data_IF_308527245819
#
_entry.id   IF_308527245819
#
_cell.length_a   1.000
_cell.length_b   1.000
_cell.length_c   1.000
_cell.angle_alpha   90.00
_cell.angle_beta   90.00
_cell.angle_gamma   90.00
#
_symmetry.space_group_name_H-M   'P 1'
#
loop_
_entity.id
_entity.type
_entity.pdbx_description
1 polymer ?
#
# COMPACT_ATOMS: atom_id res chain seq x y z
N UNK A 1 -22.17 72.51 -52.78
CA UNK A 1 -21.18 71.33 -51.87
C UNK A 1 -22.00 70.91 -50.90
N UNK A 2 -22.08 69.60 -51.77
CA UNK A 2 -22.67 68.76 -49.93
C UNK A 2 -21.30 67.90 -49.75
N UNK A 3 -21.45 67.74 -48.38
CA UNK A 3 -20.40 66.74 -47.51
C UNK A 3 -21.21 64.89 -47.93
N UNK A 4 -20.11 63.79 -47.55
CA UNK A 4 -19.89 63.12 -47.79
C UNK A 4 -20.99 62.14 -46.65
N UNK A 5 -21.70 60.88 -46.86
CA UNK A 5 -21.92 59.48 -46.11
C UNK A 5 -20.34 58.95 -45.30
N UNK A 6 -20.52 58.27 -44.18
CA UNK A 6 -20.09 57.14 -43.37
C UNK A 6 -20.31 57.53 -41.76
N UNK A 7 -20.40 56.81 -41.38
CA UNK A 7 -21.14 55.51 -41.15
C UNK A 7 -21.52 54.90 -39.33
N UNK A 8 -22.57 53.64 -39.49
CA UNK A 8 -22.74 52.94 -38.94
C UNK A 8 -22.69 53.15 -37.09
N UNK A 9 -23.42 53.77 -36.22
CA UNK A 9 -23.71 52.68 -35.02
C UNK A 9 -22.47 52.23 -34.23
N UNK A 10 -21.40 52.32 -33.74
CA UNK A 10 -20.64 52.05 -32.39
C UNK A 10 -21.71 51.23 -31.37
N UNK A 11 -22.07 50.00 -31.32
CA UNK A 11 -22.34 49.52 -29.86
C UNK A 11 -21.56 48.41 -29.04
N UNK A 12 -21.41 48.94 -27.87
CA UNK A 12 -20.10 47.67 -27.20
C UNK A 12 -20.60 46.79 -27.58
N UNK A 13 -19.77 45.57 -27.92
CA UNK A 13 -20.05 44.18 -27.68
C UNK A 13 -19.58 43.69 -26.51
N UNK A 14 -21.11 43.14 -26.09
CA UNK A 14 -21.36 42.58 -24.48
C UNK A 14 -20.33 41.31 -24.52
N UNK A 15 -19.43 41.13 -23.48
CA UNK A 15 -18.08 40.72 -22.89
C UNK A 15 -19.29 39.77 -22.31
N UNK A 16 -19.16 38.68 -22.68
CA UNK A 16 -19.78 37.27 -22.22
C UNK A 16 -19.02 37.41 -20.71
N UNK A 17 -19.77 36.83 -19.60
CA UNK A 17 -19.63 36.73 -18.31
C UNK A 17 -18.79 35.06 -18.26
N UNK A 18 -17.37 35.23 -18.01
CA UNK A 18 -16.77 34.30 -17.97
C UNK A 18 -17.44 33.26 -16.94
N UNK A 19 -17.83 31.80 -16.82
CA UNK A 19 -18.31 31.22 -15.90
C UNK A 19 -17.38 30.58 -15.00
N UNK A 20 -17.51 30.86 -13.62
CA UNK A 20 -16.34 30.91 -11.91
C UNK A 20 -16.10 29.59 -12.34
N UNK A 21 -14.40 29.24 -12.66
CA UNK A 21 -13.99 28.25 -12.62
C UNK A 21 -14.55 27.05 -11.43
N UNK A 22 -14.69 26.26 -11.06
CA UNK A 22 -15.56 25.41 -9.97
C UNK A 22 -14.31 25.36 -9.08
N UNK A 23 -15.13 25.68 -7.86
CA UNK A 23 -13.81 25.68 -6.75
C UNK A 23 -12.57 24.69 -6.75
N UNK A 24 -11.78 25.22 -6.64
CA UNK A 24 -10.36 23.80 -6.50
C UNK A 24 -10.76 23.28 -5.60
N UNK A 25 -10.82 21.99 -6.03
CA UNK A 25 -11.12 20.82 -4.70
C UNK A 25 -10.07 21.07 -3.03
N UNK A 26 -10.48 21.48 -2.41
CA UNK A 26 -9.52 21.34 -1.23
C UNK A 26 -9.06 20.62 -0.36
N UNK A 27 -7.54 20.01 -0.79
CA UNK A 27 -6.89 18.89 -0.08
C UNK A 27 -6.99 18.60 1.01
N UNK A 28 -7.12 16.88 0.65
CA UNK A 28 -8.01 16.80 2.26
C UNK A 28 -6.32 15.68 2.89
N UNK A 29 -6.21 15.54 4.47
CA UNK A 29 -4.90 15.21 4.97
C UNK A 29 -4.62 13.62 4.21
N UNK A 30 -5.18 12.88 3.47
CA UNK A 30 -4.99 11.69 2.40
C UNK A 30 -4.11 12.22 1.67
N UNK A 31 -4.59 13.45 0.86
CA UNK A 31 -3.77 13.63 -0.46
C UNK A 31 -2.10 14.00 -0.14
N UNK A 32 -1.75 14.73 1.31
CA UNK A 32 -0.84 14.60 1.66
C UNK A 32 0.40 13.14 2.46
N UNK A 33 -0.85 12.36 2.91
CA UNK A 33 -0.46 11.20 2.85
C UNK A 33 0.51 10.45 1.88
N UNK A 34 -0.71 10.83 0.78
CA UNK A 34 -0.23 9.80 -0.57
C UNK A 34 0.94 10.35 -1.27
N UNK A 35 0.91 11.47 -1.42
CA UNK A 35 1.67 12.51 -1.18
C UNK A 35 3.47 12.42 -0.99
N UNK A 36 3.27 11.95 0.27
CA UNK A 36 4.14 11.46 1.15
C UNK A 36 5.03 10.14 0.99
N UNK A 37 3.70 8.97 0.94
CA UNK A 37 4.32 7.62 0.47
C UNK A 37 5.04 7.87 -0.63
N UNK A 38 4.71 8.62 -1.64
CA UNK A 38 5.27 8.65 -3.05
C UNK A 38 6.75 8.97 -3.22
N UNK A 39 7.05 10.30 -2.35
CA UNK A 39 8.09 11.15 -2.39
C UNK A 39 8.93 9.94 -1.63
N UNK A 40 8.40 9.17 -0.61
CA UNK A 40 9.14 8.24 0.03
C UNK A 40 9.91 6.67 -0.60
N UNK A 41 8.85 6.47 -1.26
CA UNK A 41 9.20 5.54 -2.52
C UNK A 41 9.97 5.93 -3.32
N UNK A 42 10.09 6.89 -4.26
CA UNK A 42 10.95 7.60 -5.39
C UNK A 42 12.31 8.07 -4.76
N UNK A 43 12.48 8.53 -3.84
CA UNK A 43 13.14 9.30 -2.90
C UNK A 43 13.89 8.94 -1.53
N UNK A 44 13.73 9.14 -0.74
CA UNK A 44 13.83 8.92 1.06
C UNK A 44 13.10 8.83 1.63
N UNK A 45 13.06 8.96 3.12
CA UNK A 45 12.66 10.01 3.75
C UNK A 45 12.76 11.21 4.52
N UNK A 46 14.22 11.61 4.10
CA UNK A 46 15.05 13.00 3.76
C UNK A 46 13.90 13.91 2.94
N UNK A 47 13.55 13.38 1.93
CA UNK A 47 13.21 14.20 0.23
C UNK A 47 11.54 14.59 1.42
N UNK A 48 10.88 13.84 2.09
CA UNK A 48 9.56 14.39 2.67
C UNK A 48 9.37 15.03 3.22
N UNK A 49 9.69 16.22 2.71
CA UNK A 49 9.71 17.59 3.90
C UNK A 49 8.18 18.60 2.73
N UNK A 50 7.61 19.34 4.35
CA UNK A 50 6.54 19.97 4.15
C UNK A 50 6.59 21.17 2.64
N UNK A 51 7.57 21.34 2.20
CA UNK A 51 7.70 22.42 1.29
C UNK A 51 8.24 21.75 -0.21
N UNK A 52 8.38 20.52 -0.19
CA UNK A 52 8.98 19.84 -1.12
C UNK A 52 7.33 19.32 -1.97
N UNK A 53 6.54 18.85 -0.42
CA UNK A 53 5.02 18.29 -0.73
C UNK A 53 4.25 19.28 -1.09
N UNK A 54 4.27 20.90 -0.86
CA UNK A 54 3.28 21.48 -1.25
C UNK A 54 3.65 21.72 -2.61
N UNK A 55 4.84 22.06 -2.93
CA UNK A 55 5.38 22.35 -4.08
C UNK A 55 4.50 21.40 -5.46
N UNK A 56 4.58 19.87 -4.90
CA UNK A 56 4.24 18.66 -5.84
C UNK A 56 2.39 19.13 -5.51
N UNK A 57 2.52 19.18 -4.97
CA UNK A 57 0.67 19.23 -4.43
C UNK A 57 -0.13 20.60 -4.99
N UNK A 58 1.11 21.99 -5.69
CA UNK A 58 0.98 22.77 -6.03
C UNK A 58 0.06 23.87 -5.36
N UNK A 59 0.00 24.16 -3.60
CA UNK A 59 -0.45 24.29 -2.77
C UNK A 59 0.74 25.73 -2.15
N UNK A 60 0.15 26.58 -1.05
CA UNK A 60 0.78 26.77 -0.44
C UNK A 60 1.47 26.15 1.30
N UNK A 61 2.88 26.26 1.57
CA UNK A 61 3.26 25.91 2.84
C UNK A 61 1.57 26.27 3.29
N UNK A 62 1.52 27.04 3.94
CA UNK A 62 0.06 27.14 4.88
C UNK A 62 -1.00 26.09 4.70
N UNK A 63 -1.22 25.86 3.83
CA UNK A 63 -2.43 24.68 3.54
C UNK A 63 -2.03 23.50 3.89
N UNK A 64 -0.80 22.91 4.50
CA UNK A 64 -0.82 21.81 5.50
C UNK A 64 -0.56 22.05 6.93
N UNK A 65 -0.84 22.93 7.61
CA UNK A 65 -0.53 23.23 8.76
C UNK A 65 -2.10 23.02 9.30
N UNK A 66 -3.13 23.23 8.36
CA UNK A 66 -4.69 23.21 8.12
C UNK A 66 -4.74 21.35 8.72
N UNK A 67 -4.04 20.89 8.17
CA UNK A 67 -3.97 19.30 8.65
C UNK A 67 -3.45 19.09 9.29
N UNK A 68 -2.18 18.99 9.19
CA UNK A 68 -0.92 18.35 10.37
C UNK A 68 -0.23 19.41 11.14
N UNK A 69 -0.07 19.09 12.17
CA UNK A 69 1.06 19.94 13.30
C UNK A 69 2.52 20.21 12.76
N UNK A 70 2.59 19.52 12.23
CA UNK A 70 4.21 19.33 11.74
C UNK A 70 4.65 17.94 11.11
N UNK A 71 5.65 17.96 9.99
CA UNK A 71 5.95 16.90 9.91
C UNK A 71 5.86 15.44 10.15
N UNK A 72 6.16 14.98 11.55
CA UNK A 72 6.17 13.93 12.11
C UNK A 72 4.62 13.35 12.42
N UNK A 73 3.83 14.44 12.20
CA UNK A 73 2.25 13.89 12.51
C UNK A 73 2.04 13.43 11.29
N UNK A 74 2.42 14.14 10.25
CA UNK A 74 2.44 13.34 8.87
C UNK A 74 3.00 11.96 8.56
N UNK A 75 4.22 12.17 8.95
CA UNK A 75 4.92 10.33 9.38
C UNK A 75 4.22 9.35 9.73
N UNK A 76 3.22 9.52 10.77
CA UNK A 76 2.84 9.17 11.89
C UNK A 76 1.84 7.85 11.12
N UNK A 77 0.93 9.31 10.55
CA UNK A 77 -0.21 8.65 9.59
C UNK A 77 -0.02 8.02 8.18
N UNK A 78 1.44 8.49 7.53
CA UNK A 78 1.89 7.74 6.68
C UNK A 78 1.94 6.13 7.20
N UNK A 79 2.92 6.17 8.43
CA UNK A 79 2.96 4.89 9.15
C UNK A 79 1.53 3.90 9.57
N UNK A 80 0.16 4.39 10.12
CA UNK A 80 -0.67 3.97 10.17
C UNK A 80 -1.12 3.58 8.71
N UNK A 81 -1.63 4.12 7.84
CA UNK A 81 -1.78 4.20 6.64
C UNK A 81 -1.19 2.55 6.01
N UNK A 82 0.05 2.75 6.10
CA UNK A 82 0.67 1.08 5.35
C UNK A 82 0.82 0.54 6.19
N UNK A 83 0.61 0.71 7.72
CA UNK A 83 0.08 -0.72 8.60
C UNK A 83 -1.11 -1.08 8.54
N UNK A 84 -2.20 -0.58 8.66
CA UNK A 84 -3.57 -0.77 8.45
C UNK A 84 -3.91 -1.18 6.62
N UNK A 85 -2.99 -1.02 6.04
CA UNK A 85 -3.04 -1.66 4.59
C UNK A 85 -2.38 -3.03 4.64
N UNK A 86 -1.68 -2.92 5.54
CA UNK A 86 -0.51 -4.34 5.25
C UNK A 86 -0.88 -5.29 6.14
N UNK A 87 -2.06 -5.08 6.81
CA UNK A 87 -2.64 -6.32 8.38
C UNK A 87 -3.59 -7.00 7.21
N UNK A 88 -2.90 -8.58 7.28
CA UNK A 88 -3.70 -9.38 6.60
C UNK A 88 -4.65 -9.76 7.39
N UNK A 89 -5.39 -10.68 6.94
CA UNK A 89 -6.64 -11.66 7.35
C UNK A 89 -8.29 -11.19 6.93
N UNK A 90 -8.91 -10.09 7.56
CA UNK A 90 -10.50 -10.19 7.40
C UNK A 90 -10.70 -10.27 6.34
N UNK A 91 -9.86 -9.57 5.11
CA UNK A 91 -10.64 -9.34 3.80
C UNK A 91 -9.90 -10.96 3.27
N UNK A 92 -9.19 -11.53 3.49
CA UNK A 92 -8.82 -13.04 2.32
C UNK A 92 -9.59 -14.27 3.66
N UNK A 93 -9.62 -13.61 4.53
CA UNK A 93 -11.02 -15.14 5.28
C UNK A 93 -12.38 -15.06 4.68
N UNK A 94 -12.62 -14.11 4.46
CA UNK A 94 -14.21 -13.71 3.75
C UNK A 94 -14.00 -14.59 2.24
N UNK A 95 -13.05 -14.54 1.67
CA UNK A 95 -12.44 -15.15 0.12
C UNK A 95 -12.34 -15.91 0.12
N UNK A 96 -11.74 -17.15 1.03
CA UNK A 96 -11.78 -18.70 1.30
C UNK A 96 -11.74 -19.28 2.44
N UNK A 97 -13.07 -19.79 2.11
CA UNK A 97 -13.25 -21.13 4.07
C UNK A 97 -12.34 -21.74 3.74
N UNK A 98 -11.49 -22.37 3.49
CA UNK A 98 -10.83 -23.12 3.45
C UNK A 98 -9.22 -22.50 4.03
N UNK A 99 -9.07 -23.31 5.42
CA UNK A 99 -7.67 -23.08 5.92
C UNK A 99 -6.49 -23.45 4.91
N UNK A 100 -6.46 -24.51 4.38
CA UNK A 100 -5.28 -24.70 3.53
C UNK A 100 -5.08 -23.81 1.85
N UNK A 101 -6.45 -23.78 1.91
CA UNK A 101 -6.81 -22.21 0.54
C UNK A 101 -6.09 -20.91 1.04
N UNK A 102 -6.20 -20.94 1.95
CA UNK A 102 -5.43 -19.46 2.77
C UNK A 102 -4.11 -19.43 2.46
N UNK A 103 -3.07 -20.47 2.57
CA UNK A 103 -1.82 -20.76 2.44
C UNK A 103 -1.62 -20.12 0.96
N UNK A 104 -2.18 -21.00 -0.01
CA UNK A 104 -2.45 -20.35 -1.40
C UNK A 104 -2.37 -19.09 -1.73
N UNK A 105 -3.81 -18.45 -0.87
CA UNK A 105 -4.04 -17.05 -1.32
C UNK A 105 -2.83 -16.15 -0.86
N UNK A 106 -1.86 -16.16 0.30
CA UNK A 106 -1.01 -15.67 1.14
C UNK A 106 -0.07 -15.65 -0.02
N UNK A 107 0.86 -17.58 -0.66
CA UNK A 107 1.70 -16.87 -1.21
C UNK A 107 1.75 -16.50 -2.72
N UNK A 108 0.30 -16.44 -2.88
CA UNK A 108 -0.13 -15.80 -4.05
C UNK A 108 0.12 -14.03 -4.46
N UNK A 109 0.07 -13.43 -3.21
CA UNK A 109 0.13 -11.83 -2.63
C UNK A 109 0.92 -11.13 -3.35
N UNK A 110 3.15 -11.98 -3.85
CA UNK A 110 3.46 -10.98 -4.20
C UNK A 110 3.34 -10.47 -5.73
N UNK A 111 2.43 -11.41 -5.99
CA UNK A 111 1.72 -11.54 -8.14
C UNK A 111 0.70 -10.86 -8.28
N UNK A 112 0.04 -10.15 -7.55
CA UNK A 112 -1.43 -10.06 -7.35
C UNK A 112 -1.02 -8.42 -8.39
N UNK A 113 -0.37 -8.16 -9.44
CA UNK A 113 -0.39 -6.95 -10.19
C UNK A 113 0.83 -5.76 -9.85
N UNK A 114 0.15 -5.10 -10.68
CA UNK A 114 1.14 -3.56 -10.25
C UNK A 114 0.84 -2.92 -8.60
N UNK A 115 -0.55 -3.16 -8.32
CA UNK A 115 -1.03 -3.30 -6.84
C UNK A 115 0.28 -3.82 -6.63
N UNK A 116 0.73 -5.11 -6.14
CA UNK A 116 1.65 -5.59 -5.29
C UNK A 116 3.05 -4.94 -5.65
N UNK A 117 3.08 -4.73 -6.31
CA UNK A 117 4.81 -4.46 -6.66
C UNK A 117 4.44 -3.05 -6.06
N UNK A 118 4.00 -2.20 -6.38
CA UNK A 118 3.63 -0.68 -5.36
C UNK A 118 3.76 -0.95 -3.85
N UNK A 119 2.81 -2.03 -3.23
CA UNK A 119 3.32 -2.44 -1.78
C UNK A 119 4.12 -2.72 -1.67
N UNK A 120 4.31 -3.66 -2.26
CA UNK A 120 6.23 -3.97 -1.75
C UNK A 120 7.50 -3.08 -2.08
N UNK A 121 7.10 -1.58 -2.89
CA UNK A 121 8.04 -0.53 -2.58
C UNK A 121 7.89 0.23 -1.81
N UNK A 122 6.39 0.42 -1.17
CA UNK A 122 6.14 0.69 0.02
C UNK A 122 6.83 0.03 1.13
N UNK A 123 6.66 -0.84 1.47
CA UNK A 123 7.30 -2.34 2.03
C UNK A 123 8.74 -1.61 2.35
N UNK A 124 9.44 -1.64 1.60
CA UNK A 124 11.03 -1.73 1.74
C UNK A 124 11.13 0.20 1.80
N UNK A 125 10.64 0.87 1.35
CA UNK A 125 11.44 2.69 2.12
C UNK A 125 10.46 2.65 3.22
N UNK A 126 10.04 2.14 4.08
CA UNK A 126 9.51 1.97 5.28
C UNK A 126 10.71 1.32 6.06
N UNK A 127 10.64 -0.11 5.65
CA UNK A 127 12.38 -0.74 5.99
C UNK A 127 13.06 0.14 5.84
N UNK A 128 13.92 1.02 5.34
CA UNK A 128 14.69 1.41 5.02
C UNK A 128 14.59 2.79 5.97
N UNK A 129 13.78 3.42 6.20
CA UNK A 129 13.69 4.35 6.83
C UNK A 129 13.98 3.71 8.74
N UNK A 130 13.20 3.09 8.90
CA UNK A 130 13.10 1.86 9.88
C UNK A 130 14.62 1.79 10.68
N UNK A 131 15.50 1.78 10.04
CA UNK A 131 17.15 1.20 10.28
C UNK A 131 17.59 2.75 10.71
N UNK A 132 16.75 3.93 10.96
CA UNK A 132 17.68 5.00 11.66
C UNK A 132 16.54 6.11 12.32
N UNK A 133 15.28 5.38 12.62
CA UNK A 133 14.25 5.95 12.95
C UNK A 133 13.29 5.63 13.83
N UNK A 134 13.37 5.44 15.64
CA UNK A 134 12.90 4.60 16.32
C UNK A 134 11.04 4.69 16.11
N UNK A 135 10.66 5.83 15.45
CA UNK A 135 9.32 5.13 14.91
C UNK A 135 8.95 4.29 13.97
N UNK A 136 9.58 4.91 13.39
CA UNK A 136 9.37 3.89 11.69
C UNK A 136 9.90 2.09 12.45
N UNK A 137 10.52 2.15 12.92
CA UNK A 137 11.21 0.56 13.41
C UNK A 137 10.17 0.09 14.10
N UNK A 138 9.66 0.51 15.47
CA UNK A 138 7.88 0.48 16.43
C UNK A 138 7.16 0.14 15.52
N UNK A 139 6.59 0.98 14.15
CA UNK A 139 5.85 0.44 13.33
C UNK A 139 5.76 -0.84 12.41
N UNK A 140 7.06 -1.14 12.10
CA UNK A 140 7.46 -2.28 11.37
C UNK A 140 7.67 -3.39 11.87
N UNK A 141 8.00 -3.18 13.57
CA UNK A 141 8.34 -4.17 14.38
C UNK A 141 6.80 -5.21 14.77
N UNK A 142 5.43 -3.84 15.35
CA UNK A 142 4.40 -4.01 15.46
C UNK A 142 3.69 -4.96 14.25
N UNK A 143 3.91 -5.12 12.96
CA UNK A 143 3.84 -5.15 11.56
C UNK A 143 4.09 -6.18 11.36
N UNK A 144 5.43 -6.71 12.11
CA UNK A 144 5.89 -8.06 11.47
C UNK A 144 5.49 -9.19 12.96
N UNK A 145 5.06 -8.62 14.25
CA UNK A 145 4.36 -9.41 15.15
C UNK A 145 2.96 -9.90 14.35
N UNK A 146 2.06 -8.93 14.09
CA UNK A 146 1.09 -9.38 13.38
C UNK A 146 0.86 -9.87 12.49
N UNK A 147 1.67 -10.24 11.62
CA UNK A 147 1.79 -10.97 10.52
C UNK A 147 2.66 -12.22 10.79
N UNK A 148 3.54 -12.42 11.68
CA UNK A 148 3.91 -14.05 12.21
C UNK A 148 2.74 -14.64 12.98
N UNK A 149 2.02 -13.80 14.33
CA UNK A 149 0.81 -14.14 14.77
C UNK A 149 -0.39 -14.59 13.93
N UNK A 150 -0.75 -14.26 13.24
CA UNK A 150 -1.27 -14.39 12.10
C UNK A 150 -1.38 -15.75 11.37
N UNK A 151 -0.38 -15.81 10.71
CA UNK A 151 0.51 -17.35 9.93
C UNK A 151 0.75 -18.41 10.57
N UNK A 152 1.08 -17.90 12.18
CA UNK A 152 1.09 -19.00 13.54
C UNK A 152 -0.45 -19.65 13.14
N UNK A 153 -1.10 -19.11 13.50
CA UNK A 153 -2.42 -19.47 14.33
C UNK A 153 -3.04 -19.59 13.26
N UNK A 154 -2.64 -19.66 11.91
CA UNK A 154 -3.23 -20.33 10.77
C UNK A 154 -2.57 -21.98 10.76
N UNK A 155 -1.57 -21.74 10.92
CA UNK A 155 -0.95 -23.09 10.43
C UNK A 155 -1.07 -23.70 11.76
N UNK A 156 -1.39 -23.64 12.73
CA UNK A 156 -2.30 -24.57 13.89
C UNK A 156 -3.33 -24.26 13.68
N UNK A 157 -4.60 -24.13 13.12
CA UNK A 157 -5.88 -24.14 12.72
C UNK A 157 -5.94 -25.26 11.54
N UNK A 158 -4.51 -25.53 10.84
CA UNK A 158 -4.79 -26.59 9.84
C UNK A 158 -4.18 -27.63 10.59
N UNK A 159 -4.02 -27.92 11.56
CA UNK A 159 -3.34 -29.07 12.51
C UNK A 159 -1.81 -29.14 12.90
N UNK A 160 -1.38 -28.20 12.70
CA UNK A 160 0.43 -28.18 12.82
C UNK A 160 0.45 -27.81 14.68
N UNK A 161 1.83 -28.78 14.93
CA UNK A 161 2.09 -27.92 16.38
C UNK A 161 2.86 -26.74 16.03
N UNK A 162 2.63 -26.10 17.54
CA UNK A 162 2.64 -24.78 17.50
C UNK A 162 4.45 -24.31 17.20
N UNK A 163 5.57 -25.39 17.37
CA UNK A 163 6.73 -25.11 17.13
C UNK A 163 7.12 -25.24 15.43
N UNK A 164 6.23 -26.68 14.51
CA UNK A 164 6.45 -26.80 13.09
C UNK A 164 5.30 -25.05 12.35
N UNK A 165 4.12 -25.19 13.24
CA UNK A 165 3.69 -23.46 12.76
C UNK A 165 4.48 -22.33 12.46
N UNK A 166 5.31 -21.93 13.72
CA UNK A 166 5.87 -21.26 14.04
C UNK A 166 7.41 -21.06 12.40
N UNK A 167 7.66 -21.82 12.33
CA UNK A 167 8.62 -22.35 11.40
C UNK A 167 8.02 -22.09 10.06
N UNK A 168 6.92 -22.50 9.48
CA UNK A 168 6.02 -22.22 8.25
C UNK A 168 5.59 -21.13 8.36
N UNK A 169 4.97 -20.11 9.35
CA UNK A 169 4.86 -18.94 9.48
C UNK A 169 5.91 -17.99 8.82
N UNK A 170 7.44 -18.16 9.39
CA UNK A 170 8.50 -17.45 9.31
C UNK A 170 8.93 -17.90 7.84
N UNK A 171 8.54 -19.48 7.24
CA UNK A 171 9.27 -19.54 5.69
C UNK A 171 8.20 -18.95 4.99
N UNK A 172 6.85 -18.91 5.27
CA UNK A 172 5.82 -18.07 4.51
C UNK A 172 6.57 -16.84 4.21
N UNK A 173 6.62 -16.21 5.40
CA UNK A 173 6.52 -14.51 5.22
C UNK A 173 8.09 -14.30 4.61
N UNK A 174 9.18 -15.00 4.80
CA UNK A 174 10.82 -14.93 4.01
C UNK A 174 10.28 -15.00 2.76
N UNK A 175 9.64 -15.71 1.86
CA UNK A 175 9.02 -16.04 0.34
C UNK A 175 8.13 -15.10 0.12
N UNK A 176 7.53 -14.48 1.00
CA UNK A 176 6.65 -13.26 0.24
C UNK A 176 8.07 -12.02 0.52
N UNK A 177 8.97 -11.78 1.39
CA UNK A 177 9.68 -10.55 0.96
C UNK A 177 10.68 -11.40 -0.12
N UNK A 178 10.91 -12.37 -0.18
CA UNK A 178 12.05 -12.74 -1.34
C UNK A 178 11.56 -12.28 -2.42
N UNK A 179 10.09 -13.51 -2.71
CA UNK A 179 9.21 -12.39 -4.27
C UNK A 179 9.02 -10.89 -4.44
N UNK A 180 8.82 -10.18 -3.87
CA UNK A 180 8.78 -9.18 -3.30
C UNK A 180 10.21 -8.29 -3.62
N UNK A 181 11.01 -8.63 -3.49
CA UNK A 181 12.45 -8.13 -3.90
C UNK A 181 12.81 -8.31 -4.98
N UNK A 182 13.01 -9.78 -5.06
CA UNK A 182 13.65 -10.15 -6.80
C UNK A 182 12.94 -10.70 -7.37
N UNK A 183 12.26 -10.01 -8.13
CA UNK A 183 10.57 -9.68 -8.91
C UNK A 183 11.86 -9.72 -10.30
N UNK A 184 12.66 -9.32 -10.79
CA UNK A 184 13.45 -9.82 -11.85
C UNK A 184 13.90 -11.43 -11.91
N UNK A 185 13.61 -12.10 -10.98
CA UNK A 185 14.14 -13.42 -10.75
C UNK A 185 13.68 -14.63 -11.57
N UNK A 186 13.25 -15.06 -12.29
CA UNK A 186 12.54 -16.33 -12.85
C UNK A 186 11.84 -15.84 -13.71
N UNK A 187 11.34 -16.49 -14.83
CA UNK A 187 10.15 -16.63 -15.95
C UNK A 187 8.97 -16.99 -14.79
N UNK A 188 7.81 -16.84 -15.89
CA UNK A 188 6.70 -16.95 -14.82
C UNK A 188 6.46 -17.98 -14.28
N UNK A 189 6.62 -18.67 -15.33
CA UNK A 189 6.62 -20.40 -15.23
C UNK A 189 7.41 -20.84 -14.10
N UNK A 190 8.99 -20.54 -14.06
CA UNK A 190 9.42 -20.76 -12.80
C UNK A 190 9.47 -19.94 -11.19
N UNK A 191 8.56 -18.94 -11.39
CA UNK A 191 7.64 -18.55 -10.42
C UNK A 191 6.87 -19.31 -9.96
N UNK A 192 5.80 -19.66 -11.01
CA UNK A 192 4.69 -20.57 -10.49
C UNK A 192 5.09 -22.03 -10.13
N UNK A 193 6.26 -22.72 -10.39
CA UNK A 193 7.04 -23.61 -9.77
C UNK A 193 7.01 -23.79 -9.06
N UNK A 194 7.66 -22.04 -8.70
CA UNK A 194 8.91 -22.24 -6.83
C UNK A 194 7.39 -22.12 -5.88
N UNK A 195 6.20 -21.42 -6.59
CA UNK A 195 5.33 -21.39 -5.50
C UNK A 195 4.54 -22.65 -5.12
N UNK A 196 4.27 -23.41 -6.30
CA UNK A 196 3.69 -24.82 -5.64
C UNK A 196 4.85 -25.40 -5.01
N UNK A 197 5.97 -25.41 -5.64
CA UNK A 197 6.95 -26.14 -3.95
C UNK A 197 6.89 -25.34 -2.96
N UNK A 198 6.95 -24.19 -2.95
CA UNK A 198 6.66 -23.73 -1.60
C UNK A 198 5.65 -24.07 -0.99
N UNK A 199 4.22 -24.34 -1.43
CA UNK A 199 2.66 -24.58 -1.24
C UNK A 199 3.06 -26.31 -0.84
N UNK A 200 3.30 -26.91 -1.38
CA UNK A 200 4.11 -28.45 -0.92
C UNK A 200 4.20 -28.91 0.28
N UNK A 201 5.16 -27.68 0.09
CA UNK A 201 6.78 -28.32 1.47
C UNK A 201 5.82 -27.75 2.61
N UNK A 202 5.01 -26.25 2.40
CA UNK A 202 4.58 -25.52 3.78
C UNK A 202 3.51 -26.47 4.02
N UNK A 203 2.26 -27.48 3.55
CA UNK A 203 1.26 -27.99 3.71
C UNK A 203 2.17 -29.25 3.83
N UNK A 204 3.04 -30.03 3.81
CA UNK A 204 3.94 -31.16 3.77
C UNK A 204 3.41 -31.92 4.87
N UNK A 205 2.89 -32.82 5.54
CA UNK A 205 2.55 -33.42 6.56
C UNK A 205 1.33 -32.51 7.27
N UNK A 206 0.65 -31.94 6.70
CA UNK A 206 -0.85 -31.25 7.23
C UNK A 206 -1.62 -32.66 7.30
N UNK A 207 -2.41 -32.62 8.78
CA UNK A 207 -3.29 -33.69 9.22
C UNK A 207 -4.47 -33.77 8.20
N UNK A 208 -4.65 -35.10 7.98
CA UNK A 208 -6.08 -35.15 7.02
C UNK A 208 -6.99 -34.51 7.01
N UNK A 209 -7.80 -33.50 6.72
CA UNK A 209 -8.86 -33.03 7.42
C UNK A 209 -9.33 -33.87 8.08
N UNK A 210 -10.43 -33.57 9.33
CA UNK A 210 -10.65 -34.37 10.02
C UNK A 210 -11.76 -34.81 9.46
N UNK A 211 -12.05 -36.25 9.46
CA UNK A 211 -13.47 -36.40 8.57
C UNK A 211 -14.69 -35.72 9.06
N UNK A 212 -15.34 -34.93 8.64
CA UNK A 212 -16.13 -34.13 9.70
C UNK A 212 -17.74 -35.32 8.91
N UNK A 213 -17.34 -35.82 10.29
CA UNK A 213 -18.59 -37.69 10.52
C UNK A 213 -20.04 -36.68 10.41
N UNK A 214 -20.69 -36.51 8.83
CA UNK A 214 -22.00 -36.77 8.86
C UNK A 214 -22.27 -38.26 8.66
N UNK A 215 -22.49 -38.09 10.27
CA UNK A 215 -23.38 -39.03 10.46
C UNK A 215 -24.95 -38.22 10.54
#
# INVERSE_FOLDING_TARGET
>A
MPSPLIDEHDAPVDAEPTSPAAPRAQLTPNDWVRAATDLLVTKSIDAVRVDVLAKQLEVTRGSFYWHFKNRDDLLHQVLQDWSERTRVGPKLERQNPSVQGLVRDLLALPFRGRSARRTAMIEFAIRAWARRDPMAQEAVETVDEHRMDYYVQHFQAIGFARKDAKTRAFMLYAYQLSEATLWHQGSKPEKDARRRFFEDTLLAGAPLPADDGVA
#
